data_IF_583584151431
#
_entry.id   IF_583584151431
#
_cell.length_a   1.000
_cell.length_b   1.000
_cell.length_c   1.000
_cell.angle_alpha   90.00
_cell.angle_beta   90.00
_cell.angle_gamma   90.00
#
_symmetry.space_group_name_H-M   'P 1'
#
loop_
_entity.id
_entity.type
_entity.pdbx_description
1 polymer ?
#
# COMPACT_ATOMS: atom_id res chain seq x y z
N UNK A 1 -42.80 4.21 24.77
CA UNK A 1 -43.32 3.09 23.06
C UNK A 1 -44.44 4.14 22.40
N UNK A 2 -44.06 4.02 20.95
CA UNK A 2 -44.90 4.80 20.28
C UNK A 2 -45.11 4.40 18.72
N UNK A 3 -46.38 3.88 18.64
CA UNK A 3 -46.55 2.87 17.42
C UNK A 3 -46.72 3.65 16.25
N UNK A 4 -45.99 2.69 15.50
CA UNK A 4 -45.17 2.65 14.03
C UNK A 4 -46.07 2.79 12.45
N UNK A 5 -47.37 2.54 13.07
CA UNK A 5 -48.57 1.89 11.76
C UNK A 5 -49.28 2.85 11.86
N UNK A 6 -49.52 4.21 12.10
CA UNK A 6 -50.62 5.07 11.68
C UNK A 6 -50.70 5.49 10.00
N UNK A 7 -51.77 5.32 9.27
CA UNK A 7 -51.49 5.25 7.93
C UNK A 7 -52.63 6.49 7.83
N UNK A 8 -51.99 7.46 7.66
CA UNK A 8 -52.10 9.09 7.42
C UNK A 8 -51.24 9.62 6.61
N UNK A 9 -51.49 10.19 5.48
CA UNK A 9 -50.69 10.69 4.51
C UNK A 9 -49.62 11.73 5.48
N UNK A 10 -48.19 11.15 5.19
CA UNK A 10 -46.82 12.66 5.43
C UNK A 10 -47.27 13.52 4.86
N UNK A 11 -47.80 14.79 5.92
CA UNK A 11 -47.70 15.85 4.67
C UNK A 11 -46.37 15.79 4.60
N UNK A 12 -46.04 16.09 3.15
CA UNK A 12 -44.52 16.99 3.01
C UNK A 12 -45.02 18.55 3.26
N UNK A 13 -43.60 18.92 4.50
CA UNK A 13 -43.53 19.88 4.92
C UNK A 13 -42.59 20.67 4.19
N UNK A 14 -43.50 21.38 2.71
CA UNK A 14 -42.21 22.70 1.71
C UNK A 14 -42.22 23.38 2.70
N UNK A 15 -40.87 23.38 3.71
CA UNK A 15 -40.31 24.68 4.20
C UNK A 15 -39.18 24.52 3.28
N UNK A 16 -39.03 24.87 2.25
CA UNK A 16 -37.98 25.26 1.63
C UNK A 16 -37.70 26.61 1.79
N UNK A 17 -37.43 27.06 3.03
CA UNK A 17 -37.05 28.72 3.42
C UNK A 17 -35.87 29.08 2.80
N UNK A 18 -35.85 29.42 1.52
CA UNK A 18 -34.75 30.00 0.49
C UNK A 18 -33.93 31.12 1.24
N UNK A 19 -32.70 30.66 1.95
CA UNK A 19 -31.89 31.62 2.67
C UNK A 19 -31.51 32.78 1.81
N UNK A 20 -32.01 33.28 0.86
CA UNK A 20 -31.72 34.60 0.24
C UNK A 20 -30.34 35.21 1.37
N UNK A 21 -28.76 35.32 1.29
CA UNK A 21 -28.55 36.34 1.93
C UNK A 21 -27.13 36.54 0.40
N UNK A 22 -27.11 38.51 0.80
CA UNK A 22 -26.58 39.06 -0.23
C UNK A 22 -24.99 38.95 0.14
N UNK A 23 -24.42 39.39 -0.91
CA UNK A 23 -23.15 39.77 -1.03
C UNK A 23 -22.75 40.63 0.73
N UNK A 24 -23.10 42.20 0.68
CA UNK A 24 -23.34 42.86 1.76
C UNK A 24 -23.81 42.28 3.14
N UNK A 25 -24.12 41.46 3.33
CA UNK A 25 -24.67 40.98 4.41
C UNK A 25 -23.49 39.82 4.97
N UNK A 26 -22.62 39.13 4.15
CA UNK A 26 -21.84 37.82 4.55
C UNK A 26 -20.26 38.89 4.14
N UNK A 27 -19.78 39.71 4.07
CA UNK A 27 -18.50 40.20 3.55
C UNK A 27 -18.30 42.48 4.21
N UNK A 28 -17.55 41.82 5.10
CA UNK A 28 -17.48 43.62 5.75
C UNK A 28 -16.49 43.40 7.43
N UNK A 29 -16.11 44.55 7.63
CA UNK A 29 -15.42 44.59 9.21
C UNK A 29 -16.94 44.45 10.17
N UNK A 30 -16.62 43.03 10.66
CA UNK A 30 -17.38 43.05 11.73
C UNK A 30 -18.67 41.92 11.38
N UNK A 31 -18.58 41.46 9.87
CA UNK A 31 -19.74 40.52 9.34
C UNK A 31 -18.80 38.92 9.45
N UNK A 32 -19.45 37.95 9.09
CA UNK A 32 -18.75 36.28 9.12
C UNK A 32 -17.66 36.26 8.30
N UNK A 33 -17.33 36.88 7.30
CA UNK A 33 -16.08 37.56 6.06
C UNK A 33 -15.87 38.36 6.23
N UNK A 34 -14.86 38.60 6.52
CA UNK A 34 -13.55 40.03 6.46
C UNK A 34 -13.50 41.05 5.62
N UNK A 35 -13.23 40.32 4.10
CA UNK A 35 -13.28 40.28 3.21
C UNK A 35 -13.71 39.42 2.02
N UNK A 36 -13.93 39.54 0.63
CA UNK A 36 -14.15 38.92 -0.36
C UNK A 36 -13.08 37.75 -0.48
N UNK A 37 -12.12 37.82 -0.28
CA UNK A 37 -11.11 36.83 -0.47
C UNK A 37 -11.51 35.68 0.43
N UNK A 38 -11.38 35.99 2.03
CA UNK A 38 -12.26 35.07 2.84
C UNK A 38 -13.41 34.35 2.57
N UNK A 39 -14.30 34.90 2.10
CA UNK A 39 -15.81 34.19 1.56
C UNK A 39 -15.33 33.36 0.43
N UNK A 40 -14.25 33.40 -0.74
CA UNK A 40 -14.19 33.06 -2.05
C UNK A 40 -13.29 31.61 -0.89
N UNK A 41 -12.07 31.88 -0.24
CA UNK A 41 -11.63 30.63 0.57
C UNK A 41 -12.77 29.87 1.13
N UNK A 42 -13.65 30.11 2.11
CA UNK A 42 -14.83 29.64 3.05
C UNK A 42 -15.64 28.98 1.67
N UNK A 43 -16.14 29.57 0.65
CA UNK A 43 -16.48 28.76 -0.39
C UNK A 43 -16.03 27.83 -0.73
N UNK A 44 -14.44 27.76 -1.60
CA UNK A 44 -13.60 26.76 -1.78
C UNK A 44 -13.65 25.47 -0.93
N UNK A 45 -13.61 25.43 0.16
CA UNK A 45 -13.34 24.64 1.38
C UNK A 45 -14.53 24.21 1.50
N UNK A 46 -16.00 24.79 1.41
CA UNK A 46 -17.27 24.22 1.14
C UNK A 46 -17.38 23.59 0.15
N UNK A 47 -17.39 24.03 -1.08
CA UNK A 47 -17.86 23.29 -2.68
C UNK A 47 -16.72 21.93 -2.27
N UNK A 48 -15.50 21.53 -1.75
CA UNK A 48 -14.52 20.26 -1.29
C UNK A 48 -15.05 19.64 -0.16
N UNK A 49 -15.57 20.56 0.66
CA UNK A 49 -16.82 19.16 1.80
C UNK A 49 -18.00 18.51 0.97
N UNK A 50 -18.71 19.77 0.28
CA UNK A 50 -19.85 18.77 -0.45
C UNK A 50 -19.55 17.76 -1.41
N UNK A 51 -18.34 18.00 -2.12
CA UNK A 51 -17.71 16.91 -3.03
C UNK A 51 -17.44 15.61 -2.58
N UNK A 52 -16.38 15.97 -1.34
CA UNK A 52 -16.54 14.77 -0.43
C UNK A 52 -17.63 13.64 -0.03
N UNK A 53 -18.90 14.63 0.65
CA UNK A 53 -19.77 14.09 1.52
C UNK A 53 -20.71 13.58 0.21
N UNK A 54 -20.94 14.04 -1.19
CA UNK A 54 -21.16 13.43 -2.05
C UNK A 54 -20.39 12.02 -2.32
N UNK A 55 -19.68 11.95 -2.73
CA UNK A 55 -18.94 11.07 -2.49
C UNK A 55 -18.63 9.97 -1.52
N UNK A 56 -18.92 9.89 -0.29
CA UNK A 56 -19.38 9.18 0.61
C UNK A 56 -20.64 8.82 0.53
N UNK A 57 -21.75 9.61 0.15
CA UNK A 57 -22.95 9.15 0.17
C UNK A 57 -23.13 8.36 -1.00
N UNK A 58 -23.19 8.39 -2.08
CA UNK A 58 -22.95 7.30 -2.90
C UNK A 58 -21.81 6.05 -2.61
N UNK A 59 -21.11 5.88 -2.22
CA UNK A 59 -20.44 4.85 -1.65
C UNK A 59 -21.10 4.31 -0.48
N UNK A 60 -21.99 4.69 0.70
CA UNK A 60 -22.75 4.09 1.13
C UNK A 60 -23.77 3.74 0.59
N UNK A 61 -24.38 3.98 -0.03
CA UNK A 61 -25.54 3.58 -1.17
C UNK A 61 -25.42 2.90 -2.12
N UNK A 62 -23.70 2.42 -2.28
CA UNK A 62 -23.70 1.31 -3.25
C UNK A 62 -23.08 0.02 -2.13
N UNK A 63 -22.84 0.81 -0.76
CA UNK A 63 -22.42 -0.54 -0.03
C UNK A 63 -24.05 -0.80 0.82
N UNK A 64 -24.51 -0.08 1.18
CA UNK A 64 -25.87 -0.34 1.29
C UNK A 64 -26.78 -2.00 0.28
N UNK A 65 -26.59 -1.32 -1.05
CA UNK A 65 -27.33 -1.61 -1.81
C UNK A 65 -26.91 -3.06 -1.77
N UNK A 66 -25.33 -3.43 -1.74
CA UNK A 66 -24.68 -5.10 -1.84
C UNK A 66 -24.99 -5.67 -0.47
N UNK A 67 -25.29 -5.02 0.67
CA UNK A 67 -25.57 -5.52 1.65
C UNK A 67 -26.82 -5.89 1.93
N UNK A 68 -27.90 -5.48 0.91
CA UNK A 68 -29.33 -5.75 0.75
C UNK A 68 -29.58 -6.95 -0.20
N UNK A 69 -28.56 -6.94 -1.46
CA UNK A 69 -28.37 -8.25 -2.19
C UNK A 69 -27.76 -9.40 -1.27
N UNK A 70 -26.88 -9.46 -0.96
CA UNK A 70 -26.16 -10.40 0.02
C UNK A 70 -27.45 -10.93 1.46
N UNK A 71 -28.20 -9.84 1.73
CA UNK A 71 -29.08 -10.17 2.87
C UNK A 71 -30.16 -11.21 1.95
N UNK A 72 -31.07 -10.67 1.27
CA UNK A 72 -31.88 -11.45 0.47
C UNK A 72 -31.28 -12.94 -0.66
N UNK A 73 -30.16 -12.79 -1.40
CA UNK A 73 -29.50 -14.06 -1.27
C UNK A 73 -29.62 -15.04 -0.21
N UNK A 74 -29.03 -15.10 1.13
CA UNK A 74 -29.05 -15.59 2.23
C UNK A 74 -30.73 -16.22 2.73
N UNK A 75 -31.51 -15.28 2.23
CA UNK A 75 -33.02 -15.46 2.65
C UNK A 75 -33.63 -16.31 1.45
N UNK A 76 -33.46 -16.50 0.36
CA UNK A 76 -33.66 -17.01 -0.68
C UNK A 76 -32.79 -18.64 -0.09
N UNK A 77 -31.99 -18.80 -0.02
CA UNK A 77 -31.24 -19.78 0.45
C UNK A 77 -31.82 -20.68 1.66
N UNK A 78 -32.35 -19.74 2.66
CA UNK A 78 -32.74 -20.65 3.85
C UNK A 78 -34.50 -20.62 3.72
N UNK A 79 -34.75 -20.17 2.87
CA UNK A 79 -36.24 -21.02 2.34
C UNK A 79 -36.72 -22.06 1.83
N UNK A 80 -35.63 -23.14 1.33
CA UNK A 80 -35.53 -24.26 0.32
C UNK A 80 -35.21 -25.28 1.45
N UNK A 81 -35.21 -24.97 3.00
CA UNK A 81 -35.00 -26.05 3.91
C UNK A 81 -36.33 -25.92 5.03
N UNK A 82 -37.36 -26.20 4.00
CA UNK A 82 -38.37 -26.98 5.01
C UNK A 82 -39.16 -28.30 4.73
N UNK A 83 -39.15 -29.53 5.22
CA UNK A 83 -39.53 -30.50 4.92
C UNK A 83 -41.14 -30.60 5.03
N UNK A 84 -41.85 -30.51 3.95
CA UNK A 84 -42.94 -31.36 4.06
C UNK A 84 -42.88 -32.25 3.17
N UNK A 85 -43.25 -33.49 3.68
CA UNK A 85 -43.16 -34.95 2.61
C UNK A 85 -44.47 -34.83 1.69
N UNK A 86 -43.96 -36.43 1.25
CA UNK A 86 -44.70 -37.00 0.08
C UNK A 86 -44.22 -37.10 -1.43
N UNK A 87 -43.51 -38.43 -1.74
CA UNK A 87 -43.57 -39.20 -3.49
C UNK A 87 -42.97 -38.48 -4.06
N UNK A 88 -42.36 -39.55 -5.60
CA UNK A 88 -41.40 -39.27 -6.13
C UNK A 88 -41.48 -38.94 -8.07
N UNK A 89 -40.75 -38.51 -8.14
CA UNK A 89 -40.29 -38.57 -9.65
C UNK A 89 -40.85 -37.38 -10.65
N UNK A 90 -40.38 -37.08 -11.76
CA UNK A 90 -39.01 -36.76 -12.48
C UNK A 90 -38.33 -35.66 -12.83
N UNK A 91 -36.77 -35.37 -12.90
CA UNK A 91 -36.58 -34.31 -13.60
C UNK A 91 -36.54 -33.04 -14.03
N UNK A 92 -36.25 -32.02 -13.44
CA UNK A 92 -35.91 -30.81 -13.52
C UNK A 92 -34.31 -30.17 -13.55
N UNK A 93 -33.85 -29.57 -14.42
CA UNK A 93 -32.51 -29.31 -14.06
C UNK A 93 -32.87 -27.80 -13.13
N UNK A 94 -31.63 -28.09 -11.98
CA UNK A 94 -31.44 -27.37 -10.65
C UNK A 94 -30.65 -26.15 -11.90
N UNK A 95 -30.86 -24.56 -12.08
CA UNK A 95 -29.69 -24.06 -12.21
C UNK A 95 -28.62 -23.56 -10.83
N UNK A 96 -27.35 -24.29 -11.99
CA UNK A 96 -26.02 -24.57 -11.20
C UNK A 96 -26.18 -23.22 -10.70
N UNK A 97 -26.11 -23.44 -8.94
CA UNK A 97 -25.75 -22.50 -7.82
C UNK A 97 -24.21 -21.81 -7.75
N UNK A 98 -23.42 -22.83 -8.02
CA UNK A 98 -22.34 -22.42 -8.17
C UNK A 98 -21.35 -21.21 -9.07
N UNK A 99 -22.11 -21.10 -10.45
CA UNK A 99 -21.78 -19.68 -11.12
C UNK A 99 -21.50 -18.65 -10.72
N UNK A 100 -22.63 -18.31 -9.81
CA UNK A 100 -22.66 -16.98 -9.31
C UNK A 100 -21.97 -16.73 -7.68
N UNK A 101 -21.90 -17.60 -7.08
CA UNK A 101 -21.34 -17.45 -6.10
C UNK A 101 -19.72 -17.29 -6.26
N UNK A 102 -18.95 -17.94 -7.19
CA UNK A 102 -17.51 -17.67 -7.40
C UNK A 102 -17.47 -16.30 -8.29
N UNK A 103 -18.12 -15.92 -8.73
CA UNK A 103 -18.43 -14.09 -9.65
C UNK A 103 -18.44 -13.37 -9.19
N UNK A 104 -19.47 -13.28 -7.53
CA UNK A 104 -19.53 -12.41 -6.68
C UNK A 104 -18.14 -12.31 -5.96
N UNK A 105 -17.73 -13.53 -5.29
CA UNK A 105 -16.45 -13.55 -4.55
C UNK A 105 -15.67 -13.21 -5.13
N UNK A 106 -15.25 -13.20 -6.82
CA UNK A 106 -14.30 -12.68 -7.34
C UNK A 106 -14.52 -11.17 -7.22
N UNK A 107 -15.48 -10.51 -7.99
CA UNK A 107 -15.96 -9.20 -7.51
C UNK A 107 -15.49 -8.64 -6.65
N UNK A 108 -16.36 -9.27 -5.43
CA UNK A 108 -15.36 -8.74 -3.91
C UNK A 108 -13.88 -8.82 -3.80
N UNK A 109 -13.17 -9.53 -4.26
CA UNK A 109 -11.86 -9.87 -4.49
C UNK A 109 -11.38 -8.74 -5.49
N UNK A 110 -11.55 -8.57 -6.41
CA UNK A 110 -11.53 -7.47 -6.75
C UNK A 110 -11.25 -5.86 -6.33
N UNK A 111 -13.12 -5.86 -5.96
CA UNK A 111 -13.37 -4.17 -5.16
C UNK A 111 -12.36 -3.94 -4.41
N UNK A 112 -12.27 -4.87 -3.40
CA UNK A 112 -11.12 -5.07 -2.28
C UNK A 112 -9.78 -4.69 -2.64
N UNK A 113 -9.21 -5.22 -3.71
CA UNK A 113 -8.16 -5.04 -4.22
C UNK A 113 -7.73 -4.04 -5.09
N UNK A 114 -9.01 -3.00 -5.81
CA UNK A 114 -8.93 -1.84 -5.83
C UNK A 114 -8.96 -0.66 -4.77
N UNK A 115 -9.46 -1.35 -3.96
CA UNK A 115 -9.39 -0.53 -2.51
C UNK A 115 -7.79 -0.39 -1.91
N UNK A 116 -7.54 -1.47 -1.94
CA UNK A 116 -6.28 -1.30 -1.54
C UNK A 116 -5.03 -0.62 -2.38
N UNK A 117 -5.42 -0.57 -3.44
CA UNK A 117 -4.24 -0.15 -4.16
C UNK A 117 -4.37 1.33 -4.24
N UNK A 118 -5.79 1.82 -4.11
CA UNK A 118 -5.93 3.28 -4.41
C UNK A 118 -5.60 3.96 -2.75
N UNK A 119 -5.87 3.15 -2.23
CA UNK A 119 -4.90 3.65 -0.62
C UNK A 119 -3.86 3.80 -0.56
N UNK A 120 -2.88 2.61 -1.32
CA UNK A 120 -1.37 2.56 -1.14
C UNK A 120 -1.19 3.81 -1.74
N UNK A 121 -2.05 4.10 -3.31
CA UNK A 121 -1.40 5.04 -4.04
C UNK A 121 -1.45 6.43 -3.54
N UNK A 122 -2.57 6.40 -2.61
CA UNK A 122 -3.02 8.40 -1.81
C UNK A 122 -1.93 8.09 -0.62
N UNK A 123 -1.56 7.19 0.01
CA UNK A 123 -0.49 6.50 1.29
C UNK A 123 0.90 7.09 0.62
N UNK A 124 1.05 6.83 -0.78
CA UNK A 124 2.70 6.84 -1.07
C UNK A 124 2.59 8.33 -1.87
N UNK A 125 1.48 8.79 -2.49
CA UNK A 125 1.48 10.74 -2.52
C UNK A 125 1.78 11.05 -1.83
N UNK A 126 1.10 11.15 -0.68
CA UNK A 126 0.67 12.07 0.63
C UNK A 126 2.74 11.96 1.41
N UNK A 127 3.28 10.74 1.25
CA UNK A 127 4.71 10.58 1.52
C UNK A 127 5.32 11.12 0.84
N UNK A 128 5.27 10.96 -0.64
CA UNK A 128 6.17 12.10 -1.54
C UNK A 128 6.15 13.09 -0.75
N UNK A 129 5.19 13.48 -1.17
CA UNK A 129 4.62 15.01 -0.93
C UNK A 129 5.09 16.03 0.83
N UNK A 130 5.21 15.10 1.96
CA UNK A 130 5.57 15.39 3.17
C UNK A 130 7.44 15.46 2.43
N UNK A 131 8.00 14.52 2.26
CA UNK A 131 9.48 14.69 1.87
C UNK A 131 9.73 15.30 0.91
N UNK A 132 9.20 15.68 0.06
CA UNK A 132 9.68 16.38 -0.86
C UNK A 132 9.45 18.26 -0.15
N UNK A 133 8.25 18.62 0.55
CA UNK A 133 8.36 19.32 1.59
C UNK A 133 9.65 19.27 2.34
N UNK A 134 9.44 18.58 2.81
CA UNK A 134 10.87 18.74 3.67
C UNK A 134 12.31 18.90 3.08
N UNK A 135 12.49 18.22 2.21
CA UNK A 135 13.69 18.54 1.33
C UNK A 135 13.86 19.91 1.00
N UNK A 136 12.95 20.50 0.12
CA UNK A 136 12.77 21.81 -0.71
C UNK A 136 12.32 22.97 0.60
N UNK A 137 12.01 22.37 2.08
CA UNK A 137 11.50 23.53 2.96
C UNK A 137 9.95 24.17 2.55
N UNK A 138 9.87 23.67 1.65
CA UNK A 138 8.25 24.19 1.70
C UNK A 138 7.38 23.98 0.85
N UNK A 139 6.30 23.26 0.52
CA UNK A 139 5.04 22.62 -0.27
C UNK A 139 5.45 23.28 -1.37
N UNK A 140 5.01 24.55 -1.57
CA UNK A 140 5.41 25.84 -2.54
C UNK A 140 6.55 25.63 -3.90
N UNK A 141 7.91 25.32 -2.79
CA UNK A 141 8.82 25.35 -3.45
C UNK A 141 8.88 23.39 -4.31
N UNK A 142 8.24 22.89 -3.45
CA UNK A 142 8.78 21.74 -3.58
C UNK A 142 7.90 21.77 -5.28
N UNK A 143 6.73 22.53 -4.93
CA UNK A 143 5.75 22.10 -6.56
C UNK A 143 6.42 22.69 -7.19
N UNK A 144 6.90 23.64 -7.52
CA UNK A 144 8.04 24.19 -8.21
C UNK A 144 8.83 23.19 -8.95
N UNK A 145 9.71 22.81 -7.84
CA UNK A 145 10.72 21.70 -8.51
C UNK A 145 9.84 20.80 -9.78
N UNK A 146 8.88 20.42 -8.60
CA UNK A 146 8.20 19.06 -9.67
C UNK A 146 8.08 19.61 -11.12
N UNK A 147 7.64 20.78 -11.44
CA UNK A 147 6.82 21.49 -12.57
C UNK A 147 8.24 21.77 -13.56
N UNK A 148 9.03 22.33 -12.90
CA UNK A 148 10.47 22.35 -13.65
C UNK A 148 11.30 21.09 -14.11
N UNK A 149 10.57 19.87 -12.97
CA UNK A 149 11.40 18.37 -13.86
C UNK A 149 10.42 18.14 -15.25
N UNK A 150 9.14 18.27 -14.46
CA UNK A 150 7.66 18.20 -15.56
C UNK A 150 8.57 18.39 -17.37
N UNK A 151 8.82 19.96 -16.71
CA UNK A 151 8.78 20.75 -17.90
C UNK A 151 10.50 19.99 -18.71
N UNK A 152 11.50 19.74 -17.98
CA UNK A 152 13.23 19.30 -18.04
C UNK A 152 12.52 18.15 -19.07
N UNK A 153 11.95 16.99 -18.39
CA UNK A 153 11.35 15.58 -18.95
C UNK A 153 10.42 16.05 -20.42
N UNK A 154 9.82 16.80 -20.46
CA UNK A 154 8.87 16.83 -21.41
C UNK A 154 7.64 16.16 -21.07
N UNK A 155 7.31 15.78 -19.94
CA UNK A 155 6.03 15.20 -19.44
C UNK A 155 5.04 16.02 -18.55
N UNK A 156 3.84 15.25 -18.89
CA UNK A 156 3.09 16.24 -17.68
C UNK A 156 3.04 16.22 -16.15
N UNK A 157 2.86 16.58 -15.54
CA UNK A 157 2.77 17.23 -13.82
C UNK A 157 1.66 15.57 -12.93
N UNK A 158 1.09 15.54 -14.35
CA UNK A 158 -0.18 14.06 -13.95
C UNK A 158 0.93 12.62 -13.97
N UNK A 159 1.72 12.96 -14.31
CA UNK A 159 2.27 11.06 -14.89
C UNK A 159 3.29 11.31 -13.95
N UNK A 160 4.09 12.62 -13.54
CA UNK A 160 4.76 12.49 -11.96
C UNK A 160 3.58 12.01 -11.19
N UNK A 161 2.98 12.70 -10.72
CA UNK A 161 1.71 12.51 -9.91
C UNK A 161 1.55 11.00 -9.51
N UNK A 162 1.42 10.17 -10.58
CA UNK A 162 1.01 8.54 -10.97
C UNK A 162 2.29 8.23 -10.76
N UNK A 163 3.59 8.19 -11.59
CA UNK A 163 4.57 7.94 -10.53
C UNK A 163 5.04 8.06 -9.11
N UNK A 164 4.24 9.39 -8.19
CA UNK A 164 4.51 9.42 -7.56
C UNK A 164 3.76 7.75 -6.42
N UNK A 165 2.59 7.74 -6.58
CA UNK A 165 1.55 6.76 -6.12
C UNK A 165 1.49 5.43 -6.11
N UNK A 166 2.64 5.10 -7.62
CA UNK A 166 2.72 4.04 -8.26
C UNK A 166 4.20 3.27 -7.24
N UNK A 167 5.10 4.12 -7.15
CA UNK A 167 6.52 4.01 -7.21
C UNK A 167 7.54 5.72 -6.54
N UNK A 168 7.03 5.68 -5.56
CA UNK A 168 7.94 6.58 -4.66
C UNK A 168 9.52 6.66 -4.92
N UNK A 169 10.19 5.64 -5.13
CA UNK A 169 11.36 5.50 -5.25
C UNK A 169 11.73 5.64 -6.82
N UNK A 170 11.25 5.46 -7.53
CA UNK A 170 11.71 5.87 -8.77
C UNK A 170 11.49 7.39 -9.09
N UNK A 171 9.91 8.19 -8.42
CA UNK A 171 10.17 10.00 -8.49
C UNK A 171 11.13 10.33 -7.81
N UNK A 172 12.12 9.70 -6.71
CA UNK A 172 12.96 10.46 -6.02
C UNK A 172 14.26 10.32 -6.99
N UNK A 173 14.61 9.35 -7.68
CA UNK A 173 15.69 9.00 -8.33
C UNK A 173 15.61 10.34 -9.48
N UNK A 174 14.48 10.12 -10.37
CA UNK A 174 13.95 11.47 -11.40
C UNK A 174 14.06 12.76 -11.23
N UNK A 175 13.50 12.62 -9.52
CA UNK A 175 13.94 14.46 -9.40
C UNK A 175 15.17 14.75 -8.58
N UNK A 176 16.12 13.74 -8.53
CA UNK A 176 17.33 13.62 -7.49
C UNK A 176 17.48 13.70 -5.97
N UNK A 177 16.46 12.90 -5.33
CA UNK A 177 16.55 13.60 -4.14
C UNK A 177 16.83 11.98 -3.64
N UNK A 178 17.29 10.71 -4.18
CA UNK A 178 17.86 9.97 -4.20
C UNK A 178 19.78 9.63 -4.14
N UNK A 179 19.81 9.87 -3.43
CA UNK A 179 21.73 10.00 -3.04
C UNK A 179 21.84 8.30 -3.11
N UNK A 180 21.54 7.43 -2.98
CA UNK A 180 22.09 6.14 -4.00
C UNK A 180 22.17 6.41 -5.29
N UNK A 181 22.95 6.72 -5.06
CA UNK A 181 24.33 6.54 -6.49
C UNK A 181 23.72 5.37 -6.88
N UNK A 182 23.51 5.23 -8.38
CA UNK A 182 23.78 3.89 -8.91
C UNK A 182 24.76 3.36 -8.53
N UNK A 183 24.51 2.06 -7.39
CA UNK A 183 25.58 1.32 -7.49
C UNK A 183 25.33 0.57 -8.78
N UNK A 184 26.65 1.53 -9.83
CA UNK A 184 26.84 0.80 -11.04
C UNK A 184 26.57 -0.70 -10.51
N UNK A 185 25.23 -1.64 -11.74
CA UNK A 185 25.48 -3.06 -11.54
C UNK A 185 27.19 -3.63 -11.60
N UNK A 186 27.66 -4.13 -10.59
CA UNK A 186 28.40 -4.37 -10.25
C UNK A 186 28.78 -5.34 -11.47
N UNK A 187 30.05 -4.82 -12.72
CA UNK A 187 29.64 -5.77 -14.17
C UNK A 187 30.15 -7.29 -13.61
N UNK A 188 29.47 -8.07 -14.18
CA UNK A 188 29.43 -9.57 -13.81
C UNK A 188 30.52 -10.10 -12.85
N UNK A 189 30.55 -9.95 -11.95
CA UNK A 189 31.71 -10.71 -11.57
C UNK A 189 31.51 -12.07 -11.54
N UNK A 190 31.58 -13.18 -12.02
CA UNK A 190 31.28 -14.20 -12.53
C UNK A 190 32.11 -14.85 -11.42
N UNK A 191 31.11 -15.78 -10.38
CA UNK A 191 31.69 -16.37 -9.24
C UNK A 191 33.18 -16.78 -9.36
N UNK A 192 34.17 -15.92 -9.05
CA UNK A 192 35.50 -16.54 -8.94
C UNK A 192 34.95 -16.26 -6.78
N UNK A 193 34.93 -17.65 -6.61
CA UNK A 193 34.95 -17.86 -4.94
C UNK A 193 36.03 -16.96 -4.60
N UNK A 194 35.61 -16.39 -3.89
CA UNK A 194 36.74 -15.56 -3.22
C UNK A 194 36.85 -15.96 -2.16
N UNK A 195 36.06 -16.87 -1.23
CA UNK A 195 36.17 -18.09 -0.06
C UNK A 195 37.48 -18.67 -0.60
N UNK A 196 37.78 -19.02 -1.83
CA UNK A 196 39.40 -19.96 -2.70
C UNK A 196 40.46 -18.40 -2.48
N UNK A 197 40.32 -17.48 -2.94
CA UNK A 197 41.50 -16.24 -2.78
C UNK A 197 41.89 -16.03 -1.28
N UNK A 198 40.77 -15.87 -0.20
CA UNK A 198 41.48 -15.40 0.92
C UNK A 198 41.66 -16.57 1.68
N UNK A 199 41.47 -18.23 1.46
CA UNK A 199 41.77 -19.20 2.00
C UNK A 199 43.22 -19.16 2.50
N UNK A 200 44.05 -18.23 0.99
CA UNK A 200 45.60 -18.32 1.41
C UNK A 200 46.48 -17.49 2.40
N UNK A 201 45.36 -16.11 3.00
CA UNK A 201 46.08 -15.25 3.54
C UNK A 201 45.90 -15.73 4.97
N UNK A 202 45.10 -16.72 5.75
CA UNK A 202 45.12 -17.25 7.13
C UNK A 202 44.95 -18.83 7.05
N UNK A 203 45.68 -18.97 5.95
CA UNK A 203 45.69 -21.09 6.17
C UNK A 203 46.08 -21.99 7.33
N UNK A 204 45.54 -22.37 7.93
CA UNK A 204 45.94 -23.42 9.12
C UNK A 204 46.80 -24.19 8.64
N UNK A 205 48.37 -24.07 8.06
CA UNK A 205 48.68 -25.15 7.37
C UNK A 205 49.65 -26.14 8.68
N UNK A 206 50.38 -26.64 8.57
CA UNK A 206 50.92 -27.97 9.64
C UNK A 206 51.59 -26.69 10.56
N UNK A 207 52.38 -25.92 10.02
CA UNK A 207 53.22 -25.34 10.46
C UNK A 207 52.16 -24.41 12.27
N UNK A 208 51.47 -23.46 11.87
CA UNK A 208 50.25 -23.06 12.86
C UNK A 208 50.47 -23.97 13.66
N UNK A 209 49.57 -25.17 13.26
CA UNK A 209 49.64 -26.26 14.71
C UNK A 209 50.65 -26.69 15.21
N UNK A 210 51.72 -26.68 14.74
CA UNK A 210 52.98 -27.13 15.09
C UNK A 210 53.43 -25.70 16.03
N UNK A 211 52.75 -24.48 15.63
CA UNK A 211 53.19 -23.15 16.81
C UNK A 211 52.26 -23.14 17.91
N UNK A 212 51.02 -23.82 17.96
CA UNK A 212 49.94 -23.94 18.88
C UNK A 212 50.67 -25.35 20.23
N UNK A 213 51.06 -26.16 19.61
CA UNK A 213 51.76 -27.31 20.10
C UNK A 213 52.93 -26.58 21.14
N UNK A 214 53.61 -25.67 20.56
CA UNK A 214 54.62 -25.41 21.32
C UNK A 214 53.99 -23.89 22.40
N UNK A 215 53.03 -23.52 21.99
CA UNK A 215 52.38 -22.29 22.76
C UNK A 215 51.77 -22.62 23.96
N UNK A 216 50.53 -23.71 23.35
CA UNK A 216 49.31 -24.26 24.57
C UNK A 216 49.16 -25.90 24.06
N UNK A 217 50.46 -26.71 24.31
CA UNK A 217 50.14 -28.10 24.30
C UNK A 217 48.64 -29.12 24.93
N UNK A 218 48.12 -28.08 25.64
CA UNK A 218 46.30 -28.30 25.94
C UNK A 218 45.73 -28.42 25.22
N UNK A 219 45.64 -26.98 24.63
CA UNK A 219 44.61 -26.63 23.34
C UNK A 219 44.79 -27.38 22.11
N UNK A 220 46.17 -27.88 21.85
CA UNK A 220 46.63 -28.67 20.64
C UNK A 220 45.97 -30.09 20.40
N UNK A 221 45.72 -30.83 22.04
CA UNK A 221 45.41 -32.46 22.37
C UNK A 221 44.10 -32.24 22.53
N UNK A 222 43.36 -30.96 22.18
CA UNK A 222 41.66 -30.83 22.72
C UNK A 222 40.65 -31.47 20.96
N UNK A 223 39.63 -32.28 21.64
CA UNK A 223 39.35 -32.92 20.18
C UNK A 223 38.67 -32.31 19.46
N UNK A 224 38.56 -30.77 19.84
CA UNK A 224 37.97 -29.19 18.34
C UNK A 224 39.20 -29.47 17.74
N UNK A 225 40.39 -28.77 18.05
CA UNK A 225 41.50 -28.48 17.45
C UNK A 225 42.32 -29.84 16.61
N UNK A 226 41.62 -30.72 17.45
CA UNK A 226 42.13 -32.18 16.53
C UNK A 226 41.49 -32.48 15.25
N UNK A 227 40.07 -32.09 15.29
CA UNK A 227 39.02 -32.76 14.33
C UNK A 227 39.43 -31.16 13.19
N UNK A 228 40.44 -30.13 13.46
CA UNK A 228 40.10 -28.59 12.53
C UNK A 228 41.16 -29.51 11.45
N UNK A 229 42.71 -29.93 12.39
CA UNK A 229 43.67 -30.52 12.31
C UNK A 229 43.36 -31.41 11.14
N UNK A 230 42.40 -32.57 11.34
CA UNK A 230 42.40 -33.42 10.57
C UNK A 230 41.54 -33.32 9.28
N UNK A 231 40.55 -32.28 9.51
CA UNK A 231 40.15 -31.51 8.50
C UNK A 231 40.78 -30.87 7.39
N UNK A 232 41.78 -29.88 7.66
CA UNK A 232 42.91 -29.24 7.09
C UNK A 232 43.71 -30.14 6.53
N UNK A 233 43.94 -31.23 7.21
CA UNK A 233 44.82 -32.03 6.37
C UNK A 233 44.90 -32.75 4.90
N UNK A 234 43.14 -33.04 5.00
CA UNK A 234 42.76 -33.91 4.34
C UNK A 234 41.95 -32.79 3.53
N UNK A 235 41.60 -31.24 3.63
CA UNK A 235 41.46 -30.62 2.44
C UNK A 235 42.52 -29.94 1.77
N UNK A 236 43.81 -30.04 2.20
CA UNK A 236 45.00 -29.19 1.67
C UNK A 236 46.00 -30.69 1.36
N UNK A 237 46.13 -32.06 1.64
CA UNK A 237 46.52 -32.47 0.75
C UNK A 237 48.76 -32.47 1.58
N UNK A 238 49.20 -32.61 0.23
CA UNK A 238 50.59 -32.51 0.07
C UNK A 238 50.73 -31.24 0.68
N UNK A 239 50.11 -30.40 0.44
CA UNK A 239 50.50 -28.72 0.76
C UNK A 239 50.12 -28.38 2.16
N UNK A 240 49.44 -29.12 2.60
CA UNK A 240 49.16 -29.10 4.25
C UNK A 240 50.71 -29.28 5.25
N UNK A 241 51.43 -30.17 4.85
CA UNK A 241 53.04 -29.99 5.40
C UNK A 241 54.27 -29.23 4.88
N UNK A 242 54.04 -29.07 3.54
CA UNK A 242 54.56 -27.91 3.27
C UNK A 242 54.82 -26.41 3.84
#
# INVERSE_FOLDING_TARGET
MADIFSKDPIEENENNNEITLSFEDLVGEGKKYANPDELAKAYANADGFIQTSKAEKARLEAENKVLKDLAEARKKSNSEEQPRGQEPDPAGQRPNEDDNKEDLSAKIAEMMNERDTQKKFTDNVNSVSEKLANHYGSGAKAQKALQDKAAELKVDVSWLMDMAGRSPEALYRTVGLDSKSFSSPNASSGDVNTAALNRNANRRNFKYYEELRKADSRAYYSPHVQRELMKDAREQGAKFYE
#
